data_IF_818591872453
#
_entry.id   IF_818591872453
#
_cell.length_a   1.000
_cell.length_b   1.000
_cell.length_c   1.000
_cell.angle_alpha   90.00
_cell.angle_beta   90.00
_cell.angle_gamma   90.00
#
_symmetry.space_group_name_H-M   'P 1'
#
loop_
_entity.id
_entity.type
_entity.pdbx_description
1 polymer ?
#
# COMPACT_ATOMS: atom_id res chain seq x y z
N UNK A 1 -21.10 -15.10 -1.74
CA UNK A 1 -19.77 -14.41 -0.62
C UNK A 1 -20.26 -13.01 -0.31
N UNK A 2 -19.48 -13.06 0.97
CA UNK A 2 -19.72 -11.84 1.61
C UNK A 2 -18.75 -10.34 1.21
N UNK A 3 -19.10 -9.47 0.88
CA UNK A 3 -17.91 -8.51 0.36
C UNK A 3 -18.59 -7.43 1.19
N UNK A 4 -17.55 -5.97 1.51
CA UNK A 4 -17.42 -4.88 1.51
C UNK A 4 -17.86 -3.75 0.80
N UNK A 5 -19.13 -3.67 0.52
CA UNK A 5 -20.05 -2.71 -0.74
C UNK A 5 -19.63 -1.07 -0.40
N UNK A 6 -19.18 -0.65 -1.40
CA UNK A 6 -19.14 1.34 -1.26
C UNK A 6 -20.80 1.57 -1.63
N UNK A 7 -21.30 2.07 -1.60
CA UNK A 7 -22.40 3.06 -1.90
C UNK A 7 -22.86 4.21 -2.15
N UNK A 8 -21.44 5.00 -2.21
CA UNK A 8 -21.16 6.66 -2.17
C UNK A 8 -20.75 7.12 -0.92
N UNK A 9 -20.47 8.10 -1.12
CA UNK A 9 -19.54 8.85 0.31
C UNK A 9 -20.22 8.70 1.84
N UNK A 10 -19.84 8.15 2.81
CA UNK A 10 -20.39 7.71 4.15
C UNK A 10 -21.31 6.43 3.98
N UNK A 11 -21.00 5.76 2.67
CA UNK A 11 -22.47 4.82 2.85
C UNK A 11 -21.50 3.57 2.36
N UNK A 12 -21.59 2.76 3.04
CA UNK A 12 -21.31 1.31 2.71
C UNK A 12 -21.71 -0.13 3.95
N UNK A 13 -22.03 -1.28 2.68
CA UNK A 13 -22.80 -2.41 3.73
C UNK A 13 -21.68 -3.62 2.92
N UNK A 14 -21.92 -4.28 4.55
CA UNK A 14 -21.46 -5.75 3.94
C UNK A 14 -22.75 -6.54 3.53
N UNK A 15 -22.71 -7.12 2.09
CA UNK A 15 -23.70 -7.80 1.39
C UNK A 15 -22.97 -9.14 0.99
N UNK A 16 -24.37 -9.86 0.32
CA UNK A 16 -23.92 -10.75 0.05
C UNK A 16 -23.93 -10.63 -1.84
N UNK A 17 -22.79 -11.03 -2.52
CA UNK A 17 -22.67 -10.89 -3.86
C UNK A 17 -22.09 -11.74 -4.49
N UNK A 18 -22.49 -12.21 -5.63
CA UNK A 18 -22.43 -13.26 -6.71
C UNK A 18 -20.22 -13.28 -6.19
N UNK A 19 -20.07 -14.78 -6.19
CA UNK A 19 -18.46 -15.38 -6.50
C UNK A 19 -17.83 -13.96 -7.62
N UNK A 20 -16.97 -13.92 -7.83
CA UNK A 20 -16.31 -13.05 -8.80
C UNK A 20 -15.88 -14.23 -9.99
N UNK A 21 -15.54 -14.27 -11.70
CA UNK A 21 -15.61 -15.44 -12.72
C UNK A 21 -14.59 -14.65 -13.53
N UNK A 22 -13.60 -15.70 -14.00
CA UNK A 22 -12.32 -15.38 -14.93
C UNK A 22 -13.32 -14.84 -15.73
N UNK A 23 -12.58 -13.32 -16.53
CA UNK A 23 -12.53 -13.00 -17.82
C UNK A 23 -11.60 -12.92 -18.87
N UNK A 24 -10.74 -13.44 -18.27
CA UNK A 24 -9.42 -13.04 -19.28
C UNK A 24 -8.46 -14.25 -19.06
N UNK A 25 -7.76 -14.57 -20.31
CA UNK A 25 -6.85 -15.62 -19.91
C UNK A 25 -5.75 -15.33 -18.60
N UNK A 26 -5.20 -13.80 -18.42
CA UNK A 26 -4.62 -13.75 -17.66
C UNK A 26 -5.18 -13.40 -16.32
N UNK A 27 -6.24 -13.87 -16.19
CA UNK A 27 -7.19 -13.41 -14.57
C UNK A 27 -7.18 -14.98 -13.71
N UNK A 28 -7.15 -14.26 -12.16
CA UNK A 28 -6.93 -15.02 -11.17
C UNK A 28 -7.78 -14.68 -10.39
N UNK A 29 -8.81 -16.00 -10.16
CA UNK A 29 -9.74 -15.98 -8.76
C UNK A 29 -8.69 -16.16 -7.32
N UNK A 30 -8.70 -15.23 -6.29
CA UNK A 30 -7.92 -15.75 -5.29
C UNK A 30 -8.94 -15.95 -3.84
N UNK A 31 -8.92 -16.56 -3.44
CA UNK A 31 -9.90 -16.79 -2.09
C UNK A 31 -9.21 -16.20 -0.47
N UNK A 32 -9.85 -15.46 -0.27
CA UNK A 32 -9.25 -14.20 0.57
C UNK A 32 -8.67 -14.72 2.01
N UNK A 33 -7.76 -14.50 2.27
CA UNK A 33 -7.32 -14.81 3.86
C UNK A 33 -7.35 -13.81 5.20
N UNK A 34 -6.30 -12.71 4.21
CA UNK A 34 -6.89 -11.88 5.27
C UNK A 34 -6.50 -9.98 3.86
N UNK A 35 -6.74 -9.46 4.17
CA UNK A 35 -6.93 -7.81 3.60
C UNK A 35 -6.92 -6.77 4.66
N UNK A 36 -7.07 -5.71 4.52
CA UNK A 36 -6.63 -4.78 5.22
C UNK A 36 -7.63 -3.43 5.06
N UNK A 37 -7.57 -2.27 5.78
CA UNK A 37 -8.14 -1.50 5.41
C UNK A 37 -7.33 -0.12 5.37
N UNK A 38 -6.96 0.38 4.05
CA UNK A 38 -6.25 1.84 3.98
C UNK A 38 -6.81 2.93 4.16
N UNK A 39 -5.80 4.12 4.35
CA UNK A 39 -6.53 5.63 4.42
C UNK A 39 -7.04 5.71 2.98
N UNK A 40 -6.68 4.93 1.58
CA UNK A 40 -7.14 5.14 0.45
C UNK A 40 -9.24 4.86 0.72
N UNK A 41 -9.01 3.90 1.65
CA UNK A 41 -10.88 3.29 1.21
C UNK A 41 -11.48 4.31 2.43
N UNK A 42 -10.58 4.50 3.31
CA UNK A 42 -11.47 6.50 3.90
C UNK A 42 -11.61 7.31 3.29
N UNK A 43 -10.84 7.93 2.12
CA UNK A 43 -11.29 8.48 1.01
C UNK A 43 -11.74 8.38 -0.22
N UNK A 44 -12.16 7.48 -0.34
CA UNK A 44 -13.19 6.43 -1.01
C UNK A 44 -14.59 6.87 -0.31
N UNK A 45 -14.64 6.40 1.00
CA UNK A 45 -15.58 7.16 1.87
C UNK A 45 -15.98 8.59 1.96
N UNK A 46 -15.14 9.60 1.76
CA UNK A 46 -14.98 10.89 1.84
C UNK A 46 -15.77 10.82 0.63
N UNK A 47 -15.64 10.64 -0.65
CA UNK A 47 -15.80 10.99 -1.69
C UNK A 47 -14.88 11.86 -2.90
N UNK A 48 -13.74 11.44 -2.25
CA UNK A 48 -12.42 12.07 -2.80
C UNK A 48 -11.73 11.41 -4.29
N UNK A 49 -12.47 10.05 -4.14
CA UNK A 49 -11.91 8.97 -5.37
C UNK A 49 -12.98 9.15 -6.28
N UNK A 50 -13.53 9.99 -7.29
CA UNK A 50 -14.39 10.14 -8.62
C UNK A 50 -14.76 8.85 -9.20
N UNK A 51 -13.30 7.89 -9.30
CA UNK A 51 -13.37 6.70 -9.76
C UNK A 51 -13.62 5.73 -9.37
N UNK A 52 -14.05 5.66 -7.97
CA UNK A 52 -15.27 4.39 -7.34
C UNK A 52 -16.23 5.09 -7.53
N UNK A 53 -17.03 4.16 -7.87
CA UNK A 53 -18.37 4.19 -8.36
C UNK A 53 -19.58 3.38 -7.58
N UNK A 54 -20.77 3.56 -7.00
CA UNK A 54 -21.64 2.91 -6.10
C UNK A 54 -21.60 1.61 -6.91
N UNK A 55 -22.09 0.61 -5.31
CA UNK A 55 -21.32 -1.09 -5.52
C UNK A 55 -20.30 -1.37 -5.87
N UNK A 56 -19.16 -0.54 -5.71
CA UNK A 56 -17.47 -1.35 -5.85
C UNK A 56 -17.30 -2.39 -4.40
N UNK A 57 -17.19 -3.08 -4.54
CA UNK A 57 -16.34 -3.89 -3.91
C UNK A 57 -15.14 -3.24 -3.25
N UNK A 58 -14.89 -2.71 -2.29
CA UNK A 58 -13.86 -1.95 -1.81
C UNK A 58 -12.38 -3.04 -1.35
N UNK A 59 -11.01 -2.13 -1.25
CA UNK A 59 -9.87 -3.16 -0.90
C UNK A 59 -9.08 -3.43 -2.42
N UNK A 60 -7.62 -3.22 -1.81
CA UNK A 60 -6.62 -3.21 -2.86
C UNK A 60 -5.39 -4.22 -2.61
N UNK A 61 -5.65 -4.39 -0.79
CA UNK A 61 -4.13 -5.25 -0.21
C UNK A 61 -4.61 -6.41 0.46
N UNK A 62 -3.89 -7.12 0.01
CA UNK A 62 -4.21 -8.62 0.45
C UNK A 62 -3.53 -10.07 0.42
N UNK A 63 -3.67 -10.74 0.96
CA UNK A 63 -3.39 -12.23 0.90
C UNK A 63 -4.10 -13.69 0.84
N UNK A 64 -4.11 -14.64 0.53
CA UNK A 64 -4.87 -15.24 0.09
C UNK A 64 -4.11 -17.11 -1.13
N UNK A 65 -5.46 -17.43 -0.97
CA UNK A 65 -5.21 -18.88 -2.06
C UNK A 65 -5.47 -19.03 -3.16
N UNK A 66 -4.98 -19.15 -4.22
CA UNK A 66 -5.64 -19.35 -5.50
C UNK A 66 -6.28 -19.92 -5.84
N UNK A 67 -7.79 -19.69 -6.10
CA UNK A 67 -8.64 -20.60 -6.45
C UNK A 67 -8.95 -21.31 -7.84
N UNK A 68 -8.49 -20.39 -8.76
CA UNK A 68 -8.55 -20.70 -9.91
C UNK A 68 -8.11 -19.65 -10.67
N UNK A 69 -7.77 -20.67 -11.87
CA UNK A 69 -6.36 -19.23 -12.99
C UNK A 69 -7.09 -19.24 -14.54
N UNK A 70 -6.98 -18.67 -15.15
CA UNK A 70 -7.39 -18.34 -16.36
C UNK A 70 -6.47 -19.14 -17.58
N UNK A 71 -6.57 -19.51 -18.44
CA UNK A 71 -5.57 -20.24 -19.72
C UNK A 71 -4.50 -20.10 -20.02
N UNK A 72 -4.44 -18.62 -19.42
CA UNK A 72 -2.93 -17.95 -19.73
C UNK A 72 -1.99 -17.79 -18.63
N UNK A 73 -2.57 -17.82 -17.53
CA UNK A 73 -1.31 -17.85 -16.15
C UNK A 73 -0.43 -18.99 -16.51
N UNK A 74 0.88 -18.72 -15.98
CA UNK A 74 1.69 -19.87 -16.39
C UNK A 74 2.35 -19.89 -14.60
N UNK A 75 2.20 -19.20 -13.85
CA UNK A 75 3.08 -18.55 -12.61
C UNK A 75 2.51 -19.24 -11.71
N UNK A 76 1.60 -19.31 -11.29
CA UNK A 76 0.13 -19.90 -10.26
C UNK A 76 -0.58 -20.67 -10.80
N UNK A 77 -0.81 -21.65 -9.80
CA UNK A 77 -2.13 -22.61 -9.82
C UNK A 77 -2.91 -22.97 -8.47
N UNK A 78 -4.35 -23.46 -8.71
CA UNK A 78 -4.89 -23.59 -7.45
C UNK A 78 -4.57 -23.86 -6.30
N UNK A 79 -4.51 -23.86 -5.00
CA UNK A 79 -4.01 -24.26 -3.94
C UNK A 79 -2.73 -23.21 -3.32
N UNK A 80 -1.73 -21.98 -4.81
CA UNK A 80 -0.71 -21.54 -3.90
C UNK A 80 -1.12 -20.55 -3.33
N UNK A 81 -0.72 -19.74 -2.17
CA UNK A 81 -0.64 -19.20 -1.29
C UNK A 81 0.08 -17.82 -1.80
N UNK A 82 -0.41 -16.45 -2.14
CA UNK A 82 -0.10 -15.60 -2.50
C UNK A 82 -0.34 -14.45 -1.84
N UNK A 83 0.50 -13.54 -2.31
CA UNK A 83 0.22 -11.59 -1.75
C UNK A 83 -0.44 -10.85 -3.08
N UNK A 84 -1.01 -10.38 -2.89
CA UNK A 84 -1.84 -9.37 -3.95
C UNK A 84 -1.31 -8.30 -4.15
N UNK A 85 -0.86 -7.68 -5.24
CA UNK A 85 -0.44 -6.15 -4.98
C UNK A 85 -0.68 -5.35 -5.15
N UNK A 86 -1.70 -4.01 -4.76
CA UNK A 86 -2.00 -2.56 -4.92
C UNK A 86 -2.22 -2.70 -6.65
N UNK A 87 -1.19 -2.79 -7.06
CA UNK A 87 -1.18 -2.37 -8.49
C UNK A 87 -1.03 -3.77 -9.63
N UNK A 88 -2.10 -3.65 -10.39
CA UNK A 88 -2.07 -4.77 -11.13
C UNK A 88 -1.17 -3.93 -12.52
N UNK A 89 -0.68 -5.28 -13.12
CA UNK A 89 0.41 -4.89 -14.33
C UNK A 89 0.75 -5.68 -15.31
N UNK A 90 0.64 -5.47 -16.66
CA UNK A 90 0.37 -6.12 -17.64
C UNK A 90 2.24 -7.32 -18.41
N UNK A 91 2.72 -6.64 -17.72
CA UNK A 91 4.30 -6.81 -17.74
C UNK A 91 5.06 -6.42 -19.26
N UNK A 92 4.08 -6.11 -20.24
CA UNK A 92 4.55 -5.89 -21.72
C UNK A 92 3.89 -4.85 -22.24
N UNK A 93 3.23 -4.00 -21.39
CA UNK A 93 3.52 -2.43 -22.15
C UNK A 93 4.03 -1.68 -22.26
N UNK A 94 4.56 -0.76 -23.13
CA UNK A 94 5.59 0.36 -22.73
C UNK A 94 5.96 1.18 -21.27
N UNK A 95 5.11 1.10 -20.51
CA UNK A 95 5.12 1.43 -19.24
C UNK A 95 5.58 0.25 -18.26
N UNK A 96 5.11 -0.53 -18.54
CA UNK A 96 5.84 -2.09 -17.42
C UNK A 96 7.00 -2.45 -18.06
N UNK A 97 7.34 -2.39 -19.72
CA UNK A 97 8.65 -2.17 -19.53
C UNK A 97 9.60 -1.57 -19.17
N UNK A 98 9.15 0.07 -18.84
CA UNK A 98 9.79 0.85 -18.05
C UNK A 98 10.05 0.82 -16.47
N UNK A 99 9.93 0.12 -15.92
CA UNK A 99 9.15 -0.75 -14.97
C UNK A 99 8.04 0.69 -13.93
N UNK A 100 7.43 1.35 -14.91
CA UNK A 100 6.43 2.06 -14.23
C UNK A 100 5.05 1.60 -13.89
N UNK A 101 4.86 0.33 -13.44
CA UNK A 101 3.92 -0.86 -13.34
C UNK A 101 2.31 0.19 -12.85
N UNK A 102 2.78 1.23 -12.21
CA UNK A 102 1.25 2.31 -11.60
C UNK A 102 0.81 2.50 -12.64
N UNK A 103 1.16 2.87 -14.14
CA UNK A 103 0.91 3.43 -15.17
C UNK A 103 0.62 2.31 -15.86
N UNK A 104 0.34 1.12 -16.10
CA UNK A 104 -0.12 0.06 -16.67
C UNK A 104 -1.15 0.20 -17.91
N UNK A 105 -1.26 0.28 -18.98
CA UNK A 105 -2.20 0.80 -19.55
C UNK A 105 -3.31 -0.17 -19.70
N UNK A 106 -3.33 -1.21 -18.97
CA UNK A 106 -4.45 -2.03 -18.88
C UNK A 106 -4.73 -2.42 -17.15
N UNK A 107 -4.00 -1.58 -16.55
CA UNK A 107 -3.92 -1.94 -14.83
C UNK A 107 -3.41 -0.27 -13.77
N UNK A 108 -2.78 -0.40 -13.32
CA UNK A 108 -2.61 0.10 -12.33
C UNK A 108 -3.07 0.06 -10.83
N UNK A 109 -3.28 1.05 -10.20
CA UNK A 109 -4.37 1.12 -8.82
C UNK A 109 -5.97 0.39 -9.72
N UNK A 110 -6.39 -0.52 -9.98
CA UNK A 110 -7.97 -0.78 -9.95
C UNK A 110 -8.54 -1.51 -8.96
N UNK A 111 -8.29 -2.32 -8.37
CA UNK A 111 -8.36 -3.35 -7.57
C UNK A 111 -9.28 -1.95 -6.13
N UNK A 112 -10.36 -2.46 -5.97
CA UNK A 112 -11.44 -1.73 -5.26
C UNK A 112 -11.79 0.05 -5.57
N UNK A 113 -11.55 0.03 -6.90
CA UNK A 113 -11.54 1.63 -7.48
C UNK A 113 -12.10 1.16 -8.84
N UNK A 114 -11.83 1.10 -9.93
CA UNK A 114 -12.65 0.61 -11.01
C UNK A 114 -12.72 -0.89 -11.36
N UNK A 115 -12.65 -1.73 -10.61
CA UNK A 115 -13.27 -2.89 -10.43
C UNK A 115 -13.29 -3.59 -9.20
N UNK A 116 -13.72 -4.53 -8.86
CA UNK A 116 -13.95 -5.01 -7.60
C UNK A 116 -12.84 -5.52 -6.81
N UNK A 117 -12.62 -5.01 -5.39
CA UNK A 117 -11.52 -5.10 -4.44
C UNK A 117 -11.85 -6.15 -3.80
N UNK A 118 -10.36 -6.20 -2.80
CA UNK A 118 -9.99 -7.59 -1.63
C UNK A 118 -10.74 -7.73 -0.23
N UNK A 119 -11.98 -6.35 -0.32
CA UNK A 119 -12.79 -6.65 0.81
C UNK A 119 -13.51 -7.56 0.77
N UNK A 120 -13.92 -8.26 0.33
CA UNK A 120 -14.46 -9.48 0.46
C UNK A 120 -13.70 -11.18 0.30
N UNK A 121 -14.76 -12.20 0.68
CA UNK A 121 -14.49 -13.71 0.41
C UNK A 121 -13.51 -14.20 -1.07
N UNK A 122 -13.73 -13.49 -1.58
CA UNK A 122 -12.93 -13.75 -2.87
C UNK A 122 -12.47 -12.37 -4.05
N UNK A 123 -11.70 -12.47 -4.72
CA UNK A 123 -11.14 -10.86 -5.43
C UNK A 123 -11.01 -11.73 -6.81
N UNK A 124 -11.00 -11.19 -7.92
CA UNK A 124 -10.30 -11.41 -9.57
C UNK A 124 -9.46 -10.61 -9.61
N UNK A 125 -7.98 -11.12 -9.59
CA UNK A 125 -6.93 -10.40 -9.79
C UNK A 125 -6.42 -10.41 -11.34
N UNK A 126 -6.63 -9.43 -11.79
CA UNK A 126 -6.59 -9.89 -13.56
C UNK A 126 -4.83 -9.53 -13.53
N UNK A 127 -3.92 -10.48 -15.10
CA UNK A 127 -2.52 -10.21 -14.96
C UNK A 127 -1.96 -10.89 -13.48
N UNK A 128 -2.19 -12.17 -13.40
CA UNK A 128 -1.96 -12.83 -12.23
C UNK A 128 -0.80 -13.07 -12.08
N UNK A 129 -0.17 -12.90 -13.25
CA UNK A 129 1.64 -14.00 -13.27
C UNK A 129 2.85 -12.48 -12.59
N UNK A 130 2.26 -11.14 -12.85
CA UNK A 130 2.75 -9.77 -12.49
C UNK A 130 2.03 -9.50 -11.60
N UNK A 131 1.01 -9.68 -11.13
CA UNK A 131 0.29 -8.78 -9.74
C UNK A 131 -0.11 -9.62 -8.65
N UNK A 132 0.41 -10.83 -8.62
CA UNK A 132 0.09 -11.76 -7.55
C UNK A 132 2.18 -12.00 -7.38
N UNK A 133 2.24 -12.16 -6.19
CA UNK A 133 3.80 -12.74 -5.23
C UNK A 133 3.24 -14.30 -4.45
N UNK A 134 4.20 -15.16 -4.64
CA UNK A 134 4.44 -15.98 -3.95
C UNK A 134 4.54 -16.24 -2.77
N UNK A 135 3.87 -16.50 -1.09
CA UNK A 135 4.31 -16.50 -0.11
C UNK A 135 4.74 -17.45 0.48
N UNK A 136 5.69 -17.97 0.92
CA UNK A 136 6.75 -18.92 1.50
C UNK A 136 6.37 -19.34 2.20
N UNK A 137 6.42 -20.88 2.52
CA UNK A 137 5.93 -21.45 3.72
C UNK A 137 6.10 -21.43 4.72
N UNK A 138 5.13 -21.44 5.37
CA UNK A 138 5.46 -20.96 6.78
C UNK A 138 5.44 -19.15 7.14
N UNK A 139 5.49 -18.60 6.34
CA UNK A 139 5.70 -17.25 6.75
C UNK A 139 3.86 -16.87 6.92
N UNK A 140 4.60 -15.48 8.00
CA UNK A 140 3.32 -14.47 8.83
C UNK A 140 3.11 -14.15 7.68
N UNK A 141 1.42 -14.44 7.25
CA UNK A 141 0.72 -13.93 6.49
C UNK A 141 0.29 -12.60 6.85
N UNK A 142 0.11 -12.30 8.05
CA UNK A 142 -0.74 -11.21 8.82
C UNK A 142 0.60 -9.92 8.61
N UNK A 143 1.73 -10.21 8.70
CA UNK A 143 2.80 -9.33 8.78
C UNK A 143 3.00 -9.28 6.63
N UNK A 144 2.79 -10.33 6.25
CA UNK A 144 3.18 -10.11 4.77
C UNK A 144 2.05 -9.61 4.52
N UNK A 145 0.73 -9.25 4.46
CA UNK A 145 -0.42 -8.19 3.82
C UNK A 145 0.47 -6.88 3.71
N UNK A 146 1.26 -6.36 4.76
CA UNK A 146 1.53 -4.99 4.38
C UNK A 146 2.49 -4.91 3.55
N UNK A 147 2.87 -5.56 2.25
CA UNK A 147 3.79 -5.69 1.08
C UNK A 147 2.80 -5.61 0.26
N UNK A 148 1.35 -5.49 0.20
CA UNK A 148 0.53 -5.41 -0.74
C UNK A 148 0.67 -4.13 -1.10
N UNK A 149 0.90 -3.00 -0.15
CA UNK A 149 0.84 -1.46 -0.51
C UNK A 149 1.71 -0.69 0.35
N UNK A 150 1.20 -0.68 1.46
CA UNK A 150 1.84 0.34 2.87
C UNK A 150 3.74 0.35 2.31
N UNK A 151 3.90 -1.06 2.57
CA UNK A 151 5.36 -0.69 2.78
C UNK A 151 6.43 -0.35 1.34
N UNK A 152 5.61 -1.16 0.18
CA UNK A 152 5.98 -0.87 -0.60
C UNK A 152 6.00 0.72 -1.12
N UNK A 153 4.51 1.54 -1.12
CA UNK A 153 4.09 2.91 -1.32
C UNK A 153 5.29 3.64 -0.32
N UNK A 154 5.68 2.97 1.01
CA UNK A 154 6.08 4.28 1.90
C UNK A 154 7.47 4.15 1.45
N UNK A 155 8.00 3.21 1.03
CA UNK A 155 9.81 2.70 0.04
C UNK A 155 9.82 3.52 -1.56
N UNK A 156 8.99 3.35 -1.93
CA UNK A 156 9.07 3.72 -3.72
C UNK A 156 8.82 5.46 -3.67
N UNK A 157 7.62 5.60 -2.88
CA UNK A 157 7.54 7.22 -2.75
C UNK A 157 7.61 8.26 -2.12
N UNK A 158 8.09 7.84 -0.62
CA UNK A 158 9.03 8.38 0.56
C UNK A 158 10.80 7.90 0.41
N UNK A 159 11.04 6.98 0.14
CA UNK A 159 12.87 6.83 0.10
C UNK A 159 13.47 6.70 -1.20
N UNK A 160 12.65 6.12 -2.09
CA UNK A 160 13.24 5.90 -3.47
C UNK A 160 13.26 7.36 -4.22
N UNK A 161 12.14 7.64 -4.22
CA UNK A 161 11.65 9.24 -5.02
C UNK A 161 12.11 10.13 -4.09
N UNK A 162 12.24 10.32 -2.55
CA UNK A 162 12.76 11.20 -1.84
C UNK A 162 14.69 10.92 -2.00
N UNK A 163 14.92 10.51 -2.71
CA UNK A 163 16.47 10.34 -2.95
C UNK A 163 17.39 9.65 -1.74
N UNK A 164 16.54 9.01 -0.93
CA UNK A 164 17.41 8.80 0.89
C UNK A 164 18.74 7.94 0.40
N UNK A 165 20.18 8.51 0.50
CA UNK A 165 21.43 8.03 0.54
C UNK A 165 22.16 8.14 2.03
N UNK A 166 23.10 7.23 2.09
CA UNK A 166 23.87 7.09 2.96
C UNK A 166 24.49 8.78 3.91
N UNK A 167 24.17 9.03 5.08
CA UNK A 167 23.99 10.32 5.51
C UNK A 167 23.66 11.38 5.32
N UNK A 168 22.43 11.26 4.74
CA UNK A 168 21.51 11.72 4.13
C UNK A 168 20.43 12.06 5.98
N UNK A 169 19.88 13.21 6.41
CA UNK A 169 19.12 13.54 6.85
C UNK A 169 17.62 13.42 6.61
N UNK A 170 16.41 12.82 7.29
CA UNK A 170 15.42 12.96 6.56
C UNK A 170 14.22 13.08 7.47
N UNK A 171 13.67 13.86 7.35
CA UNK A 171 12.18 13.99 7.72
C UNK A 171 10.75 13.38 7.15
N UNK A 172 10.18 13.05 8.07
CA UNK A 172 9.03 12.61 8.03
C UNK A 172 7.89 13.10 8.75
N UNK A 173 6.91 13.43 8.18
CA UNK A 173 5.79 14.02 8.80
C UNK A 173 4.31 13.11 8.59
N UNK A 174 3.86 12.72 9.52
CA UNK A 174 2.83 11.23 9.75
C UNK A 174 3.59 10.29 10.31
N UNK A 175 3.40 9.63 11.16
CA UNK A 175 3.68 8.71 12.07
C UNK A 175 2.81 7.71 11.60
N UNK A 176 1.65 7.51 10.64
CA UNK A 176 0.78 6.40 10.68
C UNK A 176 1.39 5.74 9.70
N UNK A 177 0.62 4.21 9.15
CA UNK A 177 1.08 3.49 8.18
C UNK A 177 2.25 3.29 7.03
N UNK A 178 2.19 4.42 6.28
CA UNK A 178 3.10 5.04 5.38
C UNK A 178 4.62 6.01 6.09
N UNK A 179 4.15 6.27 6.95
CA UNK A 179 4.90 6.84 7.43
C UNK A 179 6.18 5.99 8.01
N UNK A 180 5.33 5.16 9.16
CA UNK A 180 6.50 3.99 9.51
C UNK A 180 7.00 3.42 8.60
N UNK A 181 6.51 2.64 7.29
CA UNK A 181 6.72 2.39 6.75
C UNK A 181 8.14 2.59 5.42
N UNK A 182 7.99 4.38 5.70
CA UNK A 182 9.05 5.09 4.89
C UNK A 182 10.07 5.09 6.33
N UNK A 183 9.83 5.05 7.42
CA UNK A 183 11.08 5.36 8.43
C UNK A 183 11.66 3.84 8.27
N UNK A 184 10.98 2.55 8.44
CA UNK A 184 11.62 1.40 8.23
C UNK A 184 12.45 1.56 6.91
N UNK A 185 12.10 1.23 5.58
CA UNK A 185 13.04 1.20 4.57
C UNK A 185 13.61 2.32 4.31
N UNK A 186 13.65 3.45 4.67
CA UNK A 186 14.69 4.23 4.69
C UNK A 186 16.05 3.73 5.27
N UNK A 187 16.02 3.54 6.77
CA UNK A 187 17.13 2.48 7.54
C UNK A 187 18.34 1.61 6.43
N UNK A 188 17.11 1.40 5.52
CA UNK A 188 18.11 -0.03 3.92
C UNK A 188 19.65 1.45 3.33
N UNK A 189 19.29 2.65 3.63
CA UNK A 189 19.97 3.45 2.99
C UNK A 189 21.20 3.99 4.04
N UNK A 190 21.25 3.90 5.41
CA UNK A 190 21.42 3.93 6.10
C UNK A 190 22.05 5.79 6.29
N UNK A 191 20.69 6.55 6.07
CA UNK A 191 20.66 7.94 6.98
C UNK A 191 21.56 7.94 8.01
N UNK A 192 21.98 9.46 8.55
CA UNK A 192 22.40 10.02 9.22
C UNK A 192 21.52 10.41 10.67
N UNK A 193 20.51 10.95 10.50
CA UNK A 193 19.07 11.08 10.89
C UNK A 193 17.86 10.83 10.02
N UNK A 194 16.97 9.85 11.30
CA UNK A 194 15.69 9.96 10.93
C UNK A 194 14.77 11.02 11.72
N UNK A 195 14.19 11.97 11.31
CA UNK A 195 13.36 12.54 12.21
C UNK A 195 11.51 12.58 12.01
N UNK A 196 11.05 12.03 13.34
CA UNK A 196 9.28 11.82 12.86
C UNK A 196 8.83 12.89 13.37
N UNK A 197 8.06 13.18 12.46
CA UNK A 197 6.97 14.39 13.14
C UNK A 197 5.49 14.42 13.01
N UNK A 198 4.67 14.02 14.08
CA UNK A 198 3.31 13.72 14.50
C UNK A 198 2.73 14.85 15.24
N UNK A 199 1.21 14.67 15.44
CA UNK A 199 0.97 15.43 16.55
C UNK A 199 0.39 14.68 17.77
N UNK A 200 0.41 13.32 17.86
CA UNK A 200 0.05 11.90 18.92
C UNK A 200 1.41 11.59 19.05
N UNK A 201 1.72 11.64 20.46
CA UNK A 201 3.02 11.28 21.11
C UNK A 201 2.68 9.90 20.77
N UNK A 202 1.71 9.04 21.25
CA UNK A 202 1.97 7.82 21.16
C UNK A 202 2.26 6.81 19.85
N UNK A 203 1.84 7.60 18.77
CA UNK A 203 2.53 7.47 17.35
C UNK A 203 4.02 8.01 17.45
N UNK A 204 4.62 9.08 18.15
CA UNK A 204 5.95 9.21 18.03
C UNK A 204 6.65 8.16 18.85
N UNK A 205 5.89 7.85 20.31
CA UNK A 205 6.99 6.41 20.79
C UNK A 205 6.62 5.12 19.74
N UNK A 206 5.90 4.89 19.67
CA UNK A 206 5.75 3.66 18.25
C UNK A 206 7.17 4.12 17.02
N UNK A 207 7.10 5.32 16.93
CA UNK A 207 8.37 5.83 15.51
C UNK A 207 9.16 5.59 16.31
N UNK A 208 9.48 5.69 17.81
CA UNK A 208 11.10 4.95 18.18
C UNK A 208 11.23 3.94 18.64
N UNK A 209 10.44 3.34 18.64
CA UNK A 209 10.69 1.12 18.14
C UNK A 209 11.07 1.11 17.02
N UNK A 210 10.53 1.73 16.03
CA UNK A 210 11.31 1.47 14.72
C UNK A 210 12.34 2.03 13.99
N UNK A 211 13.28 2.67 14.94
CA UNK A 211 14.32 3.58 14.88
C UNK A 211 14.66 4.96 14.16
N UNK A 212 13.29 5.76 14.83
CA UNK A 212 13.05 7.30 14.77
C UNK A 212 15.09 8.09 15.49
N UNK A 213 15.59 8.39 15.09
CA UNK A 213 16.63 9.04 15.78
C UNK A 213 16.11 10.07 16.30
N UNK A 214 14.59 10.61 15.92
CA UNK A 214 14.28 11.87 16.28
C UNK A 214 12.76 12.05 16.79
N UNK A 215 11.97 12.50 17.30
CA UNK A 215 10.68 12.86 16.86
C UNK A 215 10.09 14.32 17.76
N UNK A 216 9.51 14.91 16.75
CA UNK A 216 8.87 16.17 17.49
C UNK A 216 7.40 16.32 17.17
N UNK A 217 6.81 16.85 18.31
CA UNK A 217 5.32 16.71 18.26
C UNK A 217 5.11 18.19 17.96
N UNK A 218 3.81 18.04 16.47
CA UNK A 218 3.91 19.44 15.83
C UNK A 218 2.80 20.17 16.30
N UNK A 219 2.03 19.45 17.70
CA UNK A 219 1.24 20.26 18.11
C UNK A 219 1.91 21.42 19.02
N UNK A 220 3.15 21.58 19.48
CA UNK A 220 3.76 22.58 20.20
C UNK A 220 3.98 23.62 19.41
N UNK A 221 4.03 23.52 17.84
CA UNK A 221 4.08 24.68 17.24
C UNK A 221 6.19 24.35 17.11
N UNK A 222 6.49 25.42 16.33
CA UNK A 222 7.96 25.57 16.02
C UNK A 222 8.68 24.36 15.62
N UNK A 223 8.11 23.52 14.65
CA UNK A 223 8.27 22.24 14.49
C UNK A 223 9.69 22.60 13.28
N UNK A 224 9.80 23.73 12.59
CA UNK A 224 10.76 24.15 11.59
C UNK A 224 12.21 24.47 12.67
N UNK A 225 11.74 24.88 13.18
CA UNK A 225 12.96 25.92 14.28
C UNK A 225 13.34 24.56 15.30
N UNK A 226 12.97 23.40 15.38
CA UNK A 226 13.38 22.02 16.00
C UNK A 226 14.61 21.54 15.08
N UNK A 227 13.78 21.02 13.77
CA UNK A 227 14.29 20.49 12.83
C UNK A 227 15.93 21.38 12.40
N UNK A 228 15.48 22.54 12.34
CA UNK A 228 16.89 23.41 11.56
C UNK A 228 17.60 23.55 13.21
N UNK A 229 17.59 23.11 14.55
CA UNK A 229 18.12 23.08 15.75
C UNK A 229 19.03 21.45 15.88
N UNK A 230 18.14 20.71 15.14
CA UNK A 230 18.63 19.59 15.29
C UNK A 230 19.93 18.95 14.06
N UNK A 231 19.59 19.85 13.09
CA UNK A 231 20.47 19.95 11.73
C UNK A 231 21.30 20.99 11.47
N UNK A 232 21.86 21.20 12.49
CA UNK A 232 23.04 22.84 12.67
C UNK A 232 22.17 24.12 11.66
N UNK A 233 20.82 24.41 11.69
CA UNK A 233 20.37 25.73 9.71
C UNK A 233 20.54 25.13 9.01
N UNK A 234 20.98 23.89 8.90
CA UNK A 234 20.87 23.20 7.09
C UNK A 234 19.69 22.87 6.94
N UNK A 235 18.28 22.45 7.55
CA UNK A 235 17.72 21.59 7.02
C UNK A 235 17.61 20.77 7.00
N UNK A 236 16.82 19.49 6.35
CA UNK A 236 16.70 18.05 5.68
C UNK A 236 17.52 17.94 4.48
N UNK A 237 17.85 16.92 3.79
CA UNK A 237 18.31 16.37 2.73
C UNK A 237 16.88 15.93 1.60
N UNK A 238 15.89 15.10 3.14
CA UNK A 238 14.69 14.48 1.94
C UNK A 238 13.56 14.91 3.46
N UNK A 239 12.18 15.54 2.41
CA UNK A 239 11.31 15.62 3.35
C UNK A 239 10.31 14.42 2.69
N UNK A 240 9.58 13.65 3.55
CA UNK A 240 8.41 13.24 3.18
C UNK A 240 6.91 13.45 3.91
N UNK A 241 5.92 13.70 3.17
CA UNK A 241 5.08 14.37 3.34
C UNK A 241 4.04 12.51 3.77
N UNK A 242 3.49 11.92 4.29
CA UNK A 242 2.82 10.90 5.29
C UNK A 242 1.37 11.18 5.70
N UNK A 243 0.78 12.20 5.79
CA UNK A 243 -0.25 12.87 6.07
C UNK A 243 -1.60 12.32 5.97
N UNK A 244 -1.59 13.08 4.29
CA UNK A 244 -2.49 13.57 3.16
C UNK A 244 -3.40 14.49 3.48
#
# INVERSE_FOLDING_TARGET
MKALVYHGPGLKALEDRPKPELREPGDAIVKMVKTTICGTDLHILKGDVPTCTPGRILGHEGVGIVDSVGTGVTTFKPGDHVLISCISSCGKCEYCRRGMYSHCATGGWILGNQIDGTQAEYVRTPHADTSLYPIPAGADEEALVMLSDILPTGFECGVLNGKVAPGSTVAIVGCGPIGLAALLTAQFYSPAELIMIDLDDKRLDIARTFGATHTINSASGWVIDKVKELTGGKGVDTAVEAVG
#
